data_IF_134539825240
#
_entry.id   IF_134539825240
#
_cell.length_a   1.000
_cell.length_b   1.000
_cell.length_c   1.000
_cell.angle_alpha   90.00
_cell.angle_beta   90.00
_cell.angle_gamma   90.00
#
_symmetry.space_group_name_H-M   'P 1'
#
loop_
_entity.id
_entity.type
_entity.pdbx_description
1 polymer ?
#
# COMPACT_ATOMS: atom_id res chain seq x y z
N UNK A 1 -70.11 54.11 7.87
CA UNK A 1 -68.77 54.48 8.11
C UNK A 1 -68.00 53.83 6.83
N UNK A 2 -68.20 54.76 5.87
CA UNK A 2 -66.72 55.31 5.64
C UNK A 2 -65.90 54.59 4.94
N UNK A 3 -66.22 53.98 3.33
CA UNK A 3 -65.47 54.78 2.58
C UNK A 3 -64.49 53.90 2.32
N UNK A 4 -63.93 53.75 0.87
CA UNK A 4 -63.55 53.91 -0.38
C UNK A 4 -62.91 53.04 -1.37
N UNK A 5 -64.05 52.74 -2.66
CA UNK A 5 -63.37 53.22 -3.64
C UNK A 5 -61.93 53.04 -4.16
N UNK A 6 -61.77 52.03 -4.95
CA UNK A 6 -62.23 51.65 -6.92
C UNK A 6 -61.25 51.48 -7.92
N UNK A 7 -61.31 50.29 -8.63
CA UNK A 7 -61.16 50.80 -9.93
C UNK A 7 -59.74 51.08 -10.20
N UNK A 8 -59.07 50.51 -11.74
CA UNK A 8 -59.08 50.45 -12.47
C UNK A 8 -58.36 49.85 -13.70
N UNK A 9 -58.06 48.57 -14.43
CA UNK A 9 -57.90 47.49 -15.29
C UNK A 9 -57.28 48.76 -16.39
N UNK A 10 -55.90 47.89 -16.71
CA UNK A 10 -55.01 48.29 -18.20
C UNK A 10 -54.05 47.17 -18.38
N UNK A 11 -54.01 46.36 -19.25
CA UNK A 11 -53.78 45.70 -20.45
C UNK A 11 -52.59 46.48 -21.41
N UNK A 12 -51.87 45.50 -21.91
CA UNK A 12 -51.29 45.45 -23.24
C UNK A 12 -49.95 45.73 -23.15
N UNK A 13 -49.38 45.56 -23.98
CA UNK A 13 -48.58 45.19 -25.19
C UNK A 13 -47.32 44.39 -25.70
N UNK A 14 -47.32 43.43 -26.52
CA UNK A 14 -46.00 42.37 -26.97
C UNK A 14 -45.37 43.23 -27.53
N UNK A 15 -43.89 42.44 -27.41
CA UNK A 15 -42.76 42.75 -28.79
C UNK A 15 -41.50 42.12 -28.21
N UNK A 16 -41.36 41.36 -29.30
CA UNK A 16 -40.22 41.05 -29.65
C UNK A 16 -39.47 39.56 -29.24
N UNK A 17 -39.51 38.53 -29.98
CA UNK A 17 -38.71 37.53 -30.46
C UNK A 17 -37.35 37.86 -30.39
N UNK A 18 -36.15 36.65 -29.99
CA UNK A 18 -34.77 36.35 -30.27
C UNK A 18 -34.62 34.93 -29.46
N UNK A 19 -34.56 33.65 -30.32
CA UNK A 19 -35.36 32.40 -29.23
C UNK A 19 -33.96 31.71 -28.35
N UNK A 20 -34.10 31.68 -27.31
CA UNK A 20 -32.59 31.06 -26.80
C UNK A 20 -32.58 30.05 -26.91
N UNK A 21 -31.51 29.40 -27.75
CA UNK A 21 -30.99 28.10 -28.00
C UNK A 21 -31.02 27.10 -27.43
N UNK A 22 -31.70 26.41 -27.64
CA UNK A 22 -31.97 25.05 -26.91
C UNK A 22 -30.20 24.16 -26.78
N UNK A 23 -29.50 24.54 -25.88
CA UNK A 23 -28.68 23.97 -25.55
C UNK A 23 -28.91 22.29 -25.09
N UNK A 24 -29.29 21.54 -25.74
CA UNK A 24 -29.73 20.83 -25.25
C UNK A 24 -28.37 19.68 -24.57
N UNK A 25 -27.96 20.56 -23.65
CA UNK A 25 -25.93 19.32 -23.05
C UNK A 25 -26.80 18.28 -23.11
N UNK A 26 -26.14 16.97 -23.69
CA UNK A 26 -26.52 15.59 -23.54
C UNK A 26 -25.60 15.57 -22.52
N UNK A 27 -25.51 15.65 -20.93
CA UNK A 27 -24.90 15.54 -19.83
C UNK A 27 -25.05 14.11 -19.55
N UNK A 28 -24.95 12.93 -20.35
CA UNK A 28 -25.12 11.68 -19.84
C UNK A 28 -24.24 10.71 -20.82
N UNK A 29 -23.53 11.56 -21.70
CA UNK A 29 -22.04 10.34 -22.03
C UNK A 29 -20.76 10.52 -21.83
N UNK A 30 -20.44 11.29 -20.38
CA UNK A 30 -19.31 11.84 -19.64
C UNK A 30 -18.73 10.93 -18.69
N UNK A 31 -19.99 9.65 -18.71
CA UNK A 31 -19.92 8.72 -17.66
C UNK A 31 -18.92 7.42 -18.38
N UNK A 32 -18.01 7.86 -19.31
CA UNK A 32 -17.07 6.65 -20.10
C UNK A 32 -15.87 6.62 -19.94
N UNK A 33 -15.46 7.71 -18.73
CA UNK A 33 -14.27 7.77 -18.54
C UNK A 33 -13.76 7.14 -17.14
N UNK A 34 -14.77 6.71 -15.87
CA UNK A 34 -14.64 6.71 -14.77
C UNK A 34 -15.87 5.10 -14.43
N UNK A 35 -15.36 3.98 -14.36
CA UNK A 35 -15.69 2.84 -14.26
C UNK A 35 -16.45 3.17 -13.02
N UNK A 36 -17.42 2.69 -12.44
CA UNK A 36 -17.85 2.65 -11.62
C UNK A 36 -17.25 2.79 -10.14
N UNK A 37 -17.49 3.30 -9.40
CA UNK A 37 -16.72 3.82 -8.21
C UNK A 37 -16.10 2.50 -8.04
N UNK A 38 -17.06 1.78 -7.29
CA UNK A 38 -16.42 0.29 -7.06
C UNK A 38 -15.68 -0.43 -7.67
N UNK A 39 -16.01 -0.41 -9.10
CA UNK A 39 -14.95 -1.29 -10.22
C UNK A 39 -13.45 -0.55 -10.16
N UNK A 40 -13.51 0.67 -10.18
CA UNK A 40 -12.35 1.44 -9.78
C UNK A 40 -12.06 0.78 -8.52
N UNK A 41 -12.42 0.93 -7.00
CA UNK A 41 -11.60 0.11 -6.02
C UNK A 41 -11.27 -0.84 -6.16
N UNK A 42 -12.71 -1.88 -6.84
CA UNK A 42 -12.47 -3.40 -7.64
C UNK A 42 -11.17 -3.13 -7.65
N UNK A 43 -10.65 -2.69 -8.92
CA UNK A 43 -9.63 -2.32 -9.68
C UNK A 43 -8.11 -2.53 -8.95
N UNK A 44 -8.13 -1.66 -8.00
CA UNK A 44 -7.30 -1.37 -7.15
C UNK A 44 -7.06 -2.74 -6.02
N UNK A 45 -8.34 -3.15 -5.66
CA UNK A 45 -8.26 -4.45 -4.87
C UNK A 45 -7.87 -5.82 -5.77
N UNK A 46 -8.43 -5.91 -7.01
CA UNK A 46 -7.58 -6.89 -8.18
C UNK A 46 -6.55 -7.09 -8.89
N UNK A 47 -5.96 -5.84 -8.71
CA UNK A 47 -4.64 -5.79 -9.61
C UNK A 47 -3.82 -6.28 -8.31
N UNK A 48 -4.11 -5.99 -7.23
CA UNK A 48 -3.38 -6.31 -6.06
C UNK A 48 -3.30 -7.92 -5.65
N UNK A 49 -4.08 -8.74 -6.19
CA UNK A 49 -4.58 -9.70 -6.15
C UNK A 49 -4.21 -10.84 -7.10
N UNK A 50 -4.33 -10.57 -8.67
CA UNK A 50 -3.81 -11.27 -9.59
C UNK A 50 -2.37 -11.45 -9.79
N UNK A 51 -1.80 -10.52 -8.97
CA UNK A 51 -0.25 -11.13 -9.58
C UNK A 51 0.03 -12.45 -8.55
N UNK A 52 -0.58 -12.80 -7.97
CA UNK A 52 -0.32 -14.34 -6.89
C UNK A 52 -0.62 -15.78 -8.11
N UNK A 53 -1.18 -16.16 -9.00
CA UNK A 53 -1.97 -16.90 -9.38
C UNK A 53 -1.06 -17.65 -10.54
N UNK A 54 0.35 -17.80 -10.23
CA UNK A 54 1.07 -19.10 -10.89
C UNK A 54 2.46 -18.88 -10.68
N UNK A 55 3.26 -20.40 -10.26
CA UNK A 55 2.54 -21.68 -10.43
C UNK A 55 3.53 -22.20 -9.19
N UNK A 56 3.68 -23.03 -8.63
CA UNK A 56 4.63 -23.32 -7.82
C UNK A 56 4.66 -25.48 -8.53
N UNK A 57 5.28 -25.16 -9.30
CA UNK A 57 6.13 -26.43 -9.95
C UNK A 57 6.94 -27.42 -8.68
N UNK A 58 6.13 -28.29 -8.21
CA UNK A 58 6.58 -28.94 -6.84
C UNK A 58 7.39 -30.16 -8.00
N UNK A 59 8.68 -29.76 -8.03
CA UNK A 59 9.44 -31.13 -8.11
C UNK A 59 10.61 -30.86 -6.99
N UNK A 60 10.47 -32.36 -5.58
CA UNK A 60 11.55 -32.38 -4.71
C UNK A 60 12.77 -32.85 -4.97
N UNK A 61 13.73 -32.16 -4.67
CA UNK A 61 15.23 -32.21 -4.64
C UNK A 61 15.69 -31.81 -3.43
N UNK A 62 15.64 -32.93 -2.78
CA UNK A 62 16.70 -33.60 -1.57
C UNK A 62 18.05 -33.51 -1.87
N UNK A 63 18.77 -32.50 -1.15
CA UNK A 63 20.02 -32.06 -1.15
C UNK A 63 20.80 -32.24 0.10
N UNK A 64 21.88 -33.20 0.44
CA UNK A 64 22.46 -33.47 1.54
C UNK A 64 22.66 -32.70 2.47
N UNK A 65 22.50 -32.46 4.05
CA UNK A 65 22.90 -31.18 5.39
C UNK A 65 24.26 -31.88 5.15
N UNK A 66 25.26 -30.62 4.58
CA UNK A 66 26.37 -30.22 4.82
C UNK A 66 26.50 -29.45 6.27
N UNK A 67 26.87 -30.12 7.20
CA UNK A 67 27.07 -29.35 8.44
C UNK A 67 28.36 -28.43 8.39
N UNK A 68 28.20 -26.87 8.57
CA UNK A 68 29.94 -26.28 8.07
C UNK A 68 30.48 -26.36 9.44
N UNK A 69 31.36 -27.09 9.04
CA UNK A 69 32.87 -27.12 10.11
C UNK A 69 33.19 -26.02 10.70
N UNK A 70 32.91 -25.70 11.89
CA UNK A 70 33.28 -24.18 12.24
C UNK A 70 34.29 -23.92 12.62
N UNK A 71 35.34 -24.92 12.78
CA UNK A 71 36.41 -24.81 13.16
C UNK A 71 37.49 -24.59 11.95
N UNK A 72 37.05 -24.00 10.72
CA UNK A 72 37.84 -23.94 9.34
C UNK A 72 37.98 -22.50 9.18
N UNK A 73 36.83 -21.40 9.81
CA UNK A 73 37.02 -20.27 10.14
C UNK A 73 37.72 -19.36 10.68
N UNK A 74 38.01 -20.16 12.08
CA UNK A 74 38.74 -19.63 12.86
C UNK A 74 40.08 -19.28 12.75
N UNK A 75 41.00 -20.25 11.45
CA UNK A 75 42.14 -19.84 11.24
C UNK A 75 42.52 -19.23 10.10
N UNK A 76 41.06 -18.21 9.57
CA UNK A 76 40.98 -17.31 8.20
C UNK A 76 40.98 -15.61 8.60
N UNK A 77 41.15 -15.27 9.62
CA UNK A 77 40.77 -13.68 9.69
C UNK A 77 41.49 -13.24 10.94
N UNK A 78 43.08 -13.43 10.42
CA UNK A 78 43.75 -11.84 10.42
C UNK A 78 44.29 -10.70 9.87
N UNK A 79 43.69 -9.95 10.10
CA UNK A 79 43.85 -8.84 9.32
C UNK A 79 42.75 -8.07 8.72
N UNK A 80 42.23 -7.31 9.15
CA UNK A 80 41.58 -6.09 8.59
C UNK A 80 41.23 -5.22 10.25
N UNK A 81 41.20 -4.18 10.38
CA UNK A 81 41.29 -3.04 11.75
C UNK A 81 39.56 -2.29 11.15
N UNK A 82 38.79 -2.56 11.13
CA UNK A 82 37.65 -2.41 11.22
C UNK A 82 36.74 -2.75 12.67
N UNK A 83 36.37 -2.55 13.36
CA UNK A 83 35.56 -2.55 14.73
C UNK A 83 34.30 -3.01 14.44
N UNK A 84 33.95 -4.45 15.24
CA UNK A 84 32.84 -5.03 14.80
C UNK A 84 31.41 -4.71 14.94
N UNK A 85 30.53 -4.67 13.94
CA UNK A 85 29.14 -3.80 14.22
C UNK A 85 29.14 -3.93 16.20
N UNK A 86 28.26 -2.74 16.48
CA UNK A 86 28.12 -2.64 17.44
C UNK A 86 27.00 -3.18 17.74
N UNK A 87 26.10 -4.00 18.76
CA UNK A 87 24.32 -3.73 19.31
C UNK A 87 23.47 -2.88 18.51
N UNK A 88 24.58 -1.43 19.37
CA UNK A 88 23.50 -0.20 18.35
C UNK A 88 23.25 -0.21 16.81
N UNK A 89 23.84 -0.54 16.29
CA UNK A 89 23.24 -0.40 14.52
C UNK A 89 22.21 -1.86 14.47
N UNK A 90 22.56 -3.10 15.22
CA UNK A 90 21.53 -4.05 14.98
C UNK A 90 20.19 -3.49 15.52
N UNK A 91 20.02 -2.96 16.34
CA UNK A 91 19.03 -2.33 17.08
C UNK A 91 17.97 -1.00 16.32
N UNK A 92 19.40 -0.41 15.41
CA UNK A 92 19.18 0.88 14.47
C UNK A 92 18.40 0.01 13.43
N UNK A 93 18.85 -1.07 12.77
CA UNK A 93 18.28 -1.69 11.97
C UNK A 93 16.77 -2.20 12.33
N UNK A 94 16.69 -2.93 13.48
CA UNK A 94 15.05 -3.05 13.74
C UNK A 94 14.50 -2.21 14.05
N UNK A 95 14.67 -1.21 14.55
CA UNK A 95 13.91 0.20 14.26
C UNK A 95 13.21 0.67 13.19
N UNK A 96 14.00 0.81 12.72
CA UNK A 96 14.08 0.91 11.01
C UNK A 96 12.91 -0.19 10.10
N UNK A 97 13.12 -1.60 10.67
CA UNK A 97 12.59 -2.38 10.02
C UNK A 97 10.95 -2.20 10.99
N UNK A 98 11.02 -2.10 12.08
CA UNK A 98 9.15 -1.61 12.68
C UNK A 98 9.25 -0.60 11.93
N UNK A 99 9.20 0.55 12.09
CA UNK A 99 8.99 2.05 11.28
C UNK A 99 8.15 1.59 9.89
N UNK A 100 9.10 0.44 9.17
CA UNK A 100 8.67 0.37 7.68
C UNK A 100 7.75 -0.79 7.81
N UNK A 101 7.58 -1.88 8.83
CA UNK A 101 6.22 -2.49 8.85
C UNK A 101 5.56 -1.84 9.53
N UNK A 102 5.38 -1.27 9.89
CA UNK A 102 4.35 -0.20 10.77
C UNK A 102 3.51 0.82 9.57
N UNK A 103 4.51 1.07 9.10
CA UNK A 103 4.32 2.65 7.79
C UNK A 103 3.59 1.92 6.41
N UNK A 104 4.15 0.99 5.91
CA UNK A 104 4.25 0.15 4.76
C UNK A 104 3.58 -0.80 4.89
N UNK A 105 1.92 -0.49 4.46
CA UNK A 105 1.15 -2.14 3.90
C UNK A 105 0.79 -2.10 2.40
N UNK A 106 2.07 -1.84 1.33
CA UNK A 106 1.73 -1.76 0.41
C UNK A 106 1.89 -3.13 -0.29
N UNK A 107 1.12 -3.50 -1.21
CA UNK A 107 1.00 -5.05 -1.66
C UNK A 107 2.21 -5.25 -2.76
N UNK A 108 3.36 -4.11 -3.33
CA UNK A 108 4.17 -4.57 -4.07
C UNK A 108 5.39 -4.91 -3.50
N UNK A 109 5.55 -6.19 -3.10
CA UNK A 109 6.69 -7.32 -3.83
C UNK A 109 7.94 -6.82 -2.45
N UNK A 110 8.46 -8.21 -1.92
CA UNK A 110 9.38 -8.00 -1.21
C UNK A 110 10.51 -7.74 -1.75
N UNK A 111 11.03 -7.39 -2.85
CA UNK A 111 12.11 -6.32 -3.99
C UNK A 111 11.98 -4.68 -3.29
N UNK A 112 10.70 -4.28 -2.76
CA UNK A 112 10.69 -3.15 -2.44
C UNK A 112 10.91 -2.95 -0.55
N UNK A 113 10.83 -3.82 -0.07
CA UNK A 113 11.00 -4.17 1.38
C UNK A 113 12.94 -4.30 1.10
N UNK A 114 13.48 -4.98 0.71
CA UNK A 114 14.48 -5.49 0.49
C UNK A 114 15.59 -4.40 -0.13
N UNK A 115 14.92 -3.07 -0.96
CA UNK A 115 15.34 -2.36 -1.33
C UNK A 115 15.57 -1.40 -0.15
N UNK A 116 14.62 -1.26 -0.14
CA UNK A 116 14.55 -0.32 1.40
C UNK A 116 15.54 -0.11 2.54
N UNK A 117 15.77 -1.62 2.95
CA UNK A 117 16.61 -2.15 4.18
C UNK A 117 18.35 -1.19 2.89
N UNK A 118 18.25 -1.97 2.26
CA UNK A 118 19.90 -1.74 1.58
C UNK A 118 20.36 -0.61 1.42
N UNK A 119 18.89 0.64 1.01
CA UNK A 119 19.52 1.86 0.45
C UNK A 119 19.41 2.46 2.43
N UNK A 120 18.80 2.33 3.25
CA UNK A 120 18.90 2.17 4.61
C UNK A 120 20.68 1.83 5.23
N UNK A 121 20.93 0.53 4.55
CA UNK A 121 22.28 0.72 5.60
C UNK A 121 23.14 1.35 4.58
N UNK A 122 23.37 1.58 2.98
CA UNK A 122 24.17 2.02 2.52
C UNK A 122 24.20 3.85 3.16
N UNK A 123 22.52 4.17 3.60
CA UNK A 123 23.05 5.85 4.03
C UNK A 123 23.30 6.19 4.99
N UNK A 124 23.76 5.34 5.97
CA UNK A 124 23.61 5.22 7.23
C UNK A 124 25.44 4.46 7.62
N UNK A 125 25.82 4.23 6.23
CA UNK A 125 27.30 3.64 6.60
C UNK A 125 27.44 2.20 6.55
N UNK A 126 26.43 1.28 7.06
CA UNK A 126 26.21 0.16 7.57
C UNK A 126 26.56 -0.98 6.64
N UNK A 127 27.69 -1.89 7.06
CA UNK A 127 28.26 -2.68 5.76
C UNK A 127 27.22 -4.03 6.33
N UNK A 128 26.82 -4.31 5.38
CA UNK A 128 25.22 -5.32 5.64
C UNK A 128 26.37 -6.36 5.56
N UNK A 129 27.33 -7.04 5.24
CA UNK A 129 28.40 -8.59 5.28
C UNK A 129 29.26 -8.67 6.53
N UNK A 130 29.35 -7.73 6.93
CA UNK A 130 29.73 -7.42 8.66
C UNK A 130 28.72 -7.91 9.43
N UNK A 131 27.68 -6.82 9.64
CA UNK A 131 26.49 -7.36 10.19
C UNK A 131 26.06 -8.68 10.15
N UNK A 132 26.18 -9.50 8.74
CA UNK A 132 25.82 -10.61 8.44
C UNK A 132 26.84 -11.56 9.38
N UNK A 133 27.81 -11.08 9.05
CA UNK A 133 29.13 -12.20 10.39
C UNK A 133 28.79 -11.99 11.55
N UNK A 134 28.69 -10.81 12.14
CA UNK A 134 28.41 -10.78 13.28
C UNK A 134 26.85 -11.08 13.78
N UNK A 135 26.14 -11.32 12.99
CA UNK A 135 24.51 -11.95 13.31
C UNK A 135 25.20 -13.49 13.63
N UNK A 136 25.40 -14.01 12.81
CA UNK A 136 25.74 -15.64 12.43
C UNK A 136 26.54 -15.98 13.86
N UNK A 137 26.88 -15.20 14.49
CA UNK A 137 28.22 -15.15 15.77
C UNK A 137 27.32 -15.24 16.69
N UNK A 138 26.41 -14.60 16.76
CA UNK A 138 25.39 -13.92 18.08
C UNK A 138 24.10 -14.84 17.73
N UNK A 139 23.89 -15.52 17.06
CA UNK A 139 22.56 -16.11 16.60
C UNK A 139 21.73 -17.10 17.81
N UNK A 140 22.38 -17.46 18.89
CA UNK A 140 22.11 -18.08 20.12
C UNK A 140 22.05 -16.99 21.49
N UNK A 141 22.58 -15.87 21.70
CA UNK A 141 22.45 -15.21 22.67
C UNK A 141 21.31 -13.89 22.42
N UNK A 142 21.23 -13.75 21.17
CA UNK A 142 20.59 -12.31 20.84
C UNK A 142 18.73 -12.75 20.23
N UNK A 143 17.88 -12.35 20.73
CA UNK A 143 16.46 -12.72 19.92
C UNK A 143 16.97 -11.79 18.63
N UNK A 144 17.18 -10.41 18.61
CA UNK A 144 17.72 -9.45 17.49
C UNK A 144 18.20 -9.93 16.66
N UNK A 145 19.64 -10.57 17.34
CA UNK A 145 20.15 -11.29 15.88
C UNK A 145 19.78 -12.08 15.33
N UNK A 146 18.80 -13.18 15.77
CA UNK A 146 18.21 -13.94 15.51
C UNK A 146 16.94 -13.74 14.37
N UNK A 147 16.45 -12.49 14.83
CA UNK A 147 15.38 -12.07 14.00
C UNK A 147 15.79 -11.50 12.83
N UNK A 148 17.02 -10.92 12.98
CA UNK A 148 17.25 -9.98 11.51
C UNK A 148 18.60 -11.45 10.58
N UNK A 149 18.63 -12.68 11.47
CA UNK A 149 19.22 -13.35 10.31
C UNK A 149 17.69 -14.35 9.40
N UNK A 150 17.03 -13.98 10.57
CA UNK A 150 15.55 -14.45 9.86
C UNK A 150 15.07 -13.69 8.57
N UNK A 151 15.38 -12.56 8.93
CA UNK A 151 14.83 -11.31 7.84
C UNK A 151 15.70 -11.42 6.66
N UNK A 152 17.15 -11.60 6.85
CA UNK A 152 18.33 -11.70 5.51
C UNK A 152 17.77 -12.75 5.10
N UNK A 153 17.22 -14.16 5.64
CA UNK A 153 17.49 -15.17 4.98
C UNK A 153 16.11 -14.88 4.13
N UNK A 154 14.83 -14.22 4.60
CA UNK A 154 14.02 -13.75 3.91
C UNK A 154 13.98 -13.17 2.91
N UNK A 155 14.57 -12.03 3.18
CA UNK A 155 15.08 -11.25 1.84
C UNK A 155 16.17 -11.59 0.52
N UNK A 156 16.79 -12.23 1.01
CA UNK A 156 17.91 -12.95 0.30
C UNK A 156 19.08 -11.44 0.33
N UNK A 157 19.49 -11.20 1.56
CA UNK A 157 20.40 -9.77 2.19
C UNK A 157 21.63 -10.54 2.62
N UNK A 158 22.74 -10.60 1.72
CA UNK A 158 24.04 -10.94 2.01
C UNK A 158 24.28 -12.47 1.51
N UNK A 159 22.57 -13.32 1.61
CA UNK A 159 22.23 -14.78 1.47
C UNK A 159 21.46 -15.06 0.04
N UNK A 160 21.35 -15.83 -0.49
CA UNK A 160 20.71 -16.63 -1.09
C UNK A 160 19.11 -16.88 0.25
N UNK A 161 17.78 -15.72 -0.93
CA UNK A 161 16.60 -16.09 0.05
C UNK A 161 16.40 -17.59 0.38
N UNK A 162 16.19 -17.61 1.21
CA UNK A 162 15.79 -18.94 1.94
C UNK A 162 14.50 -18.89 2.70
N UNK A 163 13.62 -19.31 2.50
CA UNK A 163 12.27 -19.33 3.55
C UNK A 163 12.20 -20.31 4.58
N UNK A 164 12.90 -21.37 4.24
CA UNK A 164 13.12 -22.54 5.77
C UNK A 164 13.71 -21.84 6.72
N UNK A 165 15.12 -21.53 6.54
CA UNK A 165 15.73 -21.24 7.02
C UNK A 165 14.99 -19.74 8.30
N UNK A 166 14.77 -18.81 7.16
CA UNK A 166 13.60 -17.68 7.86
C UNK A 166 12.82 -18.48 8.43
N UNK A 167 12.07 -18.82 8.51
CA UNK A 167 10.79 -19.57 9.34
C UNK A 167 11.31 -20.02 10.60
N UNK A 168 12.42 -20.95 10.27
CA UNK A 168 13.10 -21.51 11.78
C UNK A 168 13.58 -19.68 12.63
N UNK A 169 14.59 -19.57 12.09
CA UNK A 169 14.79 -17.75 12.83
C UNK A 169 13.54 -17.48 13.25
N UNK A 170 12.65 -16.91 12.21
CA UNK A 170 11.59 -16.62 12.95
C UNK A 170 10.94 -17.10 14.23
N UNK A 171 10.43 -18.33 13.99
CA UNK A 171 9.81 -19.01 15.03
C UNK A 171 10.67 -19.10 16.36
N UNK A 172 12.32 -19.32 16.39
CA UNK A 172 13.20 -19.45 17.65
C UNK A 172 12.60 -17.71 18.28
N UNK A 173 12.92 -16.65 17.75
CA UNK A 173 12.89 -15.39 18.21
C UNK A 173 11.43 -14.96 18.78
N UNK A 174 10.66 -15.66 17.92
CA UNK A 174 9.20 -15.31 18.20
C UNK A 174 8.83 -16.22 19.25
N UNK A 175 9.94 -17.16 20.08
CA UNK A 175 9.23 -18.03 21.49
C UNK A 175 10.05 -17.32 22.17
N UNK A 176 11.13 -16.41 21.93
CA UNK A 176 11.73 -15.46 23.13
C UNK A 176 10.69 -14.25 23.00
N UNK A 177 9.29 -13.96 22.79
CA UNK A 177 8.61 -13.04 22.61
C UNK A 177 8.71 -11.85 21.78
N UNK A 178 9.90 -11.99 20.61
CA UNK A 178 10.46 -10.75 19.51
C UNK A 178 9.10 -10.70 18.88
N UNK A 179 8.53 -9.57 18.73
CA UNK A 179 7.14 -8.94 18.30
C UNK A 179 7.32 -9.03 16.91
N UNK A 180 8.54 -8.54 16.04
CA UNK A 180 8.71 -8.37 14.53
C UNK A 180 8.61 -10.02 13.81
N UNK A 181 9.80 -10.83 14.78
CA UNK A 181 9.49 -12.69 14.33
C UNK A 181 8.25 -12.88 14.52
N UNK A 182 7.37 -12.46 15.77
CA UNK A 182 5.88 -13.06 15.40
C UNK A 182 5.02 -12.59 14.74
N UNK A 183 5.35 -11.41 14.23
CA UNK A 183 4.55 -10.91 12.69
C UNK A 183 4.98 -11.50 11.68
N UNK A 184 6.23 -11.78 11.24
CA UNK A 184 6.70 -12.58 10.17
C UNK A 184 6.37 -14.42 10.01
N UNK A 185 6.55 -14.65 11.44
CA UNK A 185 6.19 -16.44 11.20
C UNK A 185 4.61 -15.76 10.95
N UNK A 186 3.57 -15.23 11.48
CA UNK A 186 2.08 -14.82 10.58
C UNK A 186 2.21 -14.60 9.32
N UNK A 187 2.89 -14.47 8.84
CA UNK A 187 3.35 -13.71 7.37
C UNK A 187 3.56 -15.55 6.24
N UNK A 188 4.64 -15.90 7.08
CA UNK A 188 5.45 -17.22 7.13
C UNK A 188 3.63 -18.38 6.48
N UNK A 189 3.24 -18.33 7.69
CA UNK A 189 1.71 -19.47 7.91
C UNK A 189 0.87 -18.61 6.45
N UNK A 190 0.55 -17.41 6.35
CA UNK A 190 0.01 -16.67 5.62
C UNK A 190 0.28 -17.20 3.86
N UNK A 191 1.41 -17.19 4.01
CA UNK A 191 1.95 -17.36 2.37
C UNK A 191 2.87 -18.76 2.31
N UNK A 192 2.81 -19.46 3.24
CA UNK A 192 3.65 -21.23 3.09
C UNK A 192 4.72 -20.60 2.36
N UNK A 193 5.52 -19.86 3.52
CA UNK A 193 7.09 -19.51 3.08
C UNK A 193 7.71 -20.06 4.33
N UNK A 194 8.68 -20.81 4.02
CA UNK A 194 9.26 -22.53 4.88
C UNK A 194 8.48 -23.07 5.82
N UNK A 195 7.03 -23.27 5.23
CA UNK A 195 5.83 -23.67 6.01
C UNK A 195 4.81 -24.13 5.30
N UNK A 196 3.93 -24.39 5.82
CA UNK A 196 2.61 -25.17 5.28
C UNK A 196 1.97 -24.02 5.29
N UNK A 197 1.03 -23.60 4.19
CA UNK A 197 0.22 -22.29 4.51
C UNK A 197 -0.98 -23.05 5.30
N UNK A 198 -0.96 -21.86 6.04
CA UNK A 198 -2.10 -22.08 7.19
C UNK A 198 -2.71 -20.63 7.72
N UNK A 199 -4.57 -20.13 7.09
CA UNK A 199 -4.51 -18.97 7.46
C UNK A 199 -4.84 -18.81 8.71
N UNK A 200 -5.64 -19.82 9.32
CA UNK A 200 -5.95 -19.86 10.83
C UNK A 200 -4.89 -19.70 11.55
N UNK A 201 -3.49 -20.64 11.42
CA UNK A 201 -2.19 -20.05 12.35
C UNK A 201 -1.71 -18.72 12.55
N UNK A 202 -1.84 -18.08 10.75
CA UNK A 202 -1.58 -16.83 10.40
C UNK A 202 -2.17 -15.86 11.66
N UNK A 203 -3.93 -15.94 11.61
CA UNK A 203 -5.03 -15.21 11.91
C UNK A 203 -4.66 -15.25 13.73
N UNK A 204 -4.00 -16.17 14.45
CA UNK A 204 -3.88 -16.48 15.94
C UNK A 204 -2.45 -15.73 16.00
N UNK A 205 -1.39 -15.41 14.97
CA UNK A 205 -0.41 -14.82 15.30
C UNK A 205 -0.82 -12.86 15.05
N UNK A 206 -1.33 -12.77 14.53
CA UNK A 206 -1.58 -11.42 14.13
C UNK A 206 -2.55 -11.14 15.65
N UNK A 207 -3.64 -12.11 15.61
CA UNK A 207 -4.70 -11.53 16.67
C UNK A 207 -3.76 -11.59 18.29
N UNK A 208 -3.03 -12.38 18.28
CA UNK A 208 -1.79 -11.79 19.91
C UNK A 208 -1.01 -10.49 19.51
N UNK A 209 -0.84 -10.46 18.31
CA UNK A 209 -0.12 -8.72 18.41
C UNK A 209 -1.18 -7.89 18.31
N UNK A 210 -2.35 -8.16 17.70
CA UNK A 210 -3.63 -6.94 18.35
C UNK A 210 -3.95 -6.90 19.11
N UNK A 211 -3.87 -8.06 20.27
CA UNK A 211 -4.51 -7.80 21.82
C UNK A 211 -3.46 -7.05 22.38
N UNK A 212 -1.92 -7.07 22.34
CA UNK A 212 -1.09 -6.82 22.43
C UNK A 212 -0.89 -4.92 22.16
N UNK A 213 -2.15 -4.58 21.19
CA UNK A 213 -1.88 -3.06 21.14
C UNK A 213 -0.98 -3.08 19.83
N UNK A 214 -0.46 -3.88 18.89
CA UNK A 214 0.55 -3.36 17.92
C UNK A 214 -0.34 -3.09 16.79
N UNK A 215 -0.34 -2.36 16.13
CA UNK A 215 -1.04 -1.53 15.40
C UNK A 215 -0.85 -2.28 13.92
N UNK A 216 0.12 -3.29 13.47
CA UNK A 216 0.59 -3.54 12.52
C UNK A 216 -0.59 -5.02 13.08
N UNK A 217 -0.73 -5.48 13.91
CA UNK A 217 -1.35 -6.95 14.06
C UNK A 217 -2.91 -6.45 14.34
N UNK A 218 -3.24 -5.44 14.49
CA UNK A 218 -4.99 -4.78 14.28
C UNK A 218 -5.09 -4.61 12.66
N UNK A 219 -4.07 -4.25 12.11
CA UNK A 219 -4.38 -4.21 10.92
C UNK A 219 -4.40 -5.44 10.53
N UNK A 220 -3.90 -6.38 10.18
CA UNK A 220 -4.26 -7.64 9.47
C UNK A 220 -5.14 -8.72 10.37
N UNK A 221 -5.02 -8.38 11.70
CA UNK A 221 -6.69 -8.74 12.11
C UNK A 221 -7.98 -8.49 11.30
N UNK A 222 -7.74 -7.03 10.90
CA UNK A 222 -9.01 -6.60 10.45
C UNK A 222 -8.80 -7.08 8.95
N UNK A 223 -7.65 -6.95 8.14
CA UNK A 223 -7.71 -8.05 6.74
C UNK A 223 -8.52 -9.46 6.96
N UNK A 224 -7.85 -10.12 7.82
CA UNK A 224 -8.48 -11.30 8.24
C UNK A 224 -9.91 -11.29 8.22
N UNK A 225 -10.69 -10.72 9.08
CA UNK A 225 -12.22 -10.65 9.00
C UNK A 225 -12.60 -9.74 7.67
N UNK A 226 -11.80 -9.01 7.23
CA UNK A 226 -12.24 -8.31 5.95
C UNK A 226 -12.52 -9.45 5.10
N UNK A 227 -11.59 -10.52 4.72
CA UNK A 227 -11.44 -11.22 3.79
C UNK A 227 -12.07 -13.06 4.37
N UNK A 228 -12.45 -13.08 5.10
CA UNK A 228 -12.42 -14.89 6.09
C UNK A 228 -11.22 -15.35 6.03
N UNK A 229 -10.37 -15.06 6.12
CA UNK A 229 -8.82 -15.69 5.91
C UNK A 229 -8.07 -16.33 7.54
N UNK A 230 -8.17 -17.34 7.53
CA UNK A 230 -8.48 -17.81 8.71
C UNK A 230 -9.48 -18.42 9.90
N UNK A 231 -10.50 -16.94 9.53
CA UNK A 231 -11.76 -16.64 10.58
C UNK A 231 -12.58 -16.63 9.83
N UNK A 232 -13.66 -16.72 10.21
CA UNK A 232 -15.17 -16.01 9.43
C UNK A 232 -15.14 -15.02 9.01
N UNK A 233 -15.62 -14.17 7.56
CA UNK A 233 -15.76 -13.05 7.51
C UNK A 233 -16.10 -12.36 8.10
N UNK A 234 -16.18 -11.40 8.67
CA UNK A 234 -17.14 -10.43 9.39
C UNK A 234 -16.44 -8.51 9.48
N UNK A 235 -17.54 -8.45 8.50
CA UNK A 235 -16.80 -6.88 7.78
C UNK A 235 -16.68 -5.82 8.71
N UNK A 236 -17.85 -5.64 9.91
CA UNK A 236 -17.94 -5.33 11.10
C UNK A 236 -17.15 -5.09 12.35
N UNK A 237 -16.75 -6.33 12.46
CA UNK A 237 -14.96 -6.63 12.58
C UNK A 237 -13.83 -6.09 12.28
N UNK A 238 -13.85 -6.05 11.27
CA UNK A 238 -12.95 -6.06 10.57
C UNK A 238 -12.80 -4.38 10.38
N UNK A 239 -13.77 -3.13 10.53
CA UNK A 239 -13.60 -2.10 10.66
C UNK A 239 -13.20 -1.78 11.99
N UNK A 240 -13.37 -2.13 12.84
CA UNK A 240 -13.74 -2.37 14.69
C UNK A 240 -11.83 -2.12 14.67
N UNK A 241 -11.54 -3.15 13.97
CA UNK A 241 -9.86 -3.34 14.35
C UNK A 241 -8.69 -2.60 13.12
N UNK A 242 -9.35 -2.01 12.10
CA UNK A 242 -9.20 -1.13 10.83
C UNK A 242 -9.28 0.38 11.96
N UNK A 243 -10.04 0.69 12.85
CA UNK A 243 -10.53 1.37 13.48
C UNK A 243 -9.58 1.96 14.80
N UNK A 244 -8.83 1.13 15.18
CA UNK A 244 -8.23 0.11 16.79
C UNK A 244 -6.46 0.99 15.79
N UNK A 245 -6.13 0.29 14.85
CA UNK A 245 -4.91 0.02 14.25
C UNK A 245 -4.67 1.95 13.78
N UNK A 246 -5.84 2.47 12.84
CA UNK A 246 -5.52 3.77 13.05
C UNK A 246 -5.47 5.05 13.41
N UNK A 247 -6.09 4.33 15.25
CA UNK A 247 -5.94 4.79 16.38
C UNK A 247 -4.58 4.85 16.61
N UNK A 248 -4.14 3.79 16.44
CA UNK A 248 -2.56 3.41 16.99
C UNK A 248 -1.74 3.89 15.82
N UNK A 249 -2.34 4.63 14.74
CA UNK A 249 -1.45 5.85 14.34
C UNK A 249 -0.75 4.54 12.71
N UNK A 250 -1.39 3.46 12.78
CA UNK A 250 -0.95 3.09 11.25
C UNK A 250 -1.71 3.49 9.69
N UNK A 251 -1.85 4.10 9.08
CA UNK A 251 -2.14 4.90 8.12
C UNK A 251 -2.44 3.90 6.84
N UNK A 252 -1.82 2.34 6.74
CA UNK A 252 -2.61 1.51 5.86
C UNK A 252 -4.26 1.57 6.16
N UNK A 253 -4.00 1.26 7.58
CA UNK A 253 -5.83 1.33 8.41
C UNK A 253 -6.46 2.02 8.00
N UNK A 254 -6.03 3.40 8.33
CA UNK A 254 -6.48 4.51 8.36
C UNK A 254 -7.17 4.22 6.45
N UNK A 255 -6.54 4.42 5.67
CA UNK A 255 -7.22 3.98 3.57
C UNK A 255 -7.88 3.02 3.60
N UNK A 256 -7.64 1.59 5.06
CA UNK A 256 -8.57 0.32 4.40
C UNK A 256 -10.13 0.97 4.99
N UNK A 257 -9.80 1.73 5.93
CA UNK A 257 -11.27 2.62 6.83
C UNK A 257 -11.81 3.30 5.75
N UNK A 258 -11.12 4.18 4.96
CA UNK A 258 -11.45 4.98 4.09
C UNK A 258 -12.42 4.17 2.80
N UNK A 259 -11.94 2.95 2.30
CA UNK A 259 -12.48 2.74 1.26
C UNK A 259 -13.21 1.57 1.83
N UNK A 260 -13.63 1.29 3.09
CA UNK A 260 -14.73 0.75 3.74
C UNK A 260 -16.45 1.85 3.91
N UNK A 261 -16.21 2.94 4.09
CA UNK A 261 -16.78 4.35 3.80
C UNK A 261 -17.00 4.59 2.51
N UNK A 262 -16.42 4.29 1.72
CA UNK A 262 -17.02 4.48 0.37
C UNK A 262 -18.08 3.20 -0.07
N UNK A 263 -17.37 2.42 0.43
CA UNK A 263 -18.41 0.62 -0.21
C UNK A 263 -19.26 0.70 0.64
N UNK A 264 -19.78 1.17 1.93
CA UNK A 264 -20.79 0.79 2.62
C UNK A 264 -20.49 -0.39 3.53
N UNK A 265 -19.27 -1.82 3.06
CA UNK A 265 -19.69 -3.03 3.52
C UNK A 265 -19.11 -2.97 5.35
N UNK A 266 -20.38 -3.31 6.08
CA UNK A 266 -20.15 -3.19 7.02
C UNK A 266 -20.06 -2.06 7.93
N UNK A 267 -20.29 -1.15 7.45
CA UNK A 267 -20.76 0.22 7.57
C UNK A 267 -21.71 1.50 6.64
N UNK A 268 -22.45 2.20 7.31
CA UNK A 268 -23.19 3.14 6.33
C UNK A 268 -22.44 4.00 5.53
N UNK A 269 -22.75 3.75 4.18
CA UNK A 269 -21.83 4.25 3.57
C UNK A 269 -21.94 6.28 4.28
N UNK A 270 -20.29 6.86 3.80
CA UNK A 270 -20.28 7.71 4.15
C UNK A 270 -19.14 8.78 3.55
N UNK A 271 -19.53 9.55 2.04
CA UNK A 271 -18.20 10.02 1.48
C UNK A 271 -17.58 10.48 1.93
N UNK A 272 -18.09 11.75 2.97
CA UNK A 272 -17.32 12.96 3.35
C UNK A 272 -16.15 12.09 4.63
N UNK A 273 -16.46 11.18 5.17
CA UNK A 273 -15.84 10.53 6.18
C UNK A 273 -14.75 9.70 5.40
N UNK A 274 -15.05 9.18 4.36
CA UNK A 274 -14.04 8.50 3.08
C UNK A 274 -12.64 9.24 3.06
N UNK A 275 -13.49 10.54 2.58
CA UNK A 275 -12.81 11.82 2.03
C UNK A 275 -11.42 12.38 2.95
N UNK A 276 -12.19 12.54 4.53
CA UNK A 276 -11.21 12.97 5.71
C UNK A 276 -10.25 11.62 6.08
N UNK A 277 -10.36 10.13 5.70
CA UNK A 277 -9.55 9.36 6.00
C UNK A 277 -8.55 9.03 4.91
N UNK A 278 -9.01 9.55 3.59
CA UNK A 278 -7.57 9.12 2.54
C UNK A 278 -6.72 10.29 2.34
N UNK A 279 -7.89 11.64 2.83
CA UNK A 279 -6.99 13.18 3.14
C UNK A 279 -5.84 12.47 4.72
N UNK A 280 -6.40 12.05 5.66
CA UNK A 280 -5.48 11.71 6.75
C UNK A 280 -3.84 10.60 6.41
N UNK A 281 -4.47 9.60 5.77
CA UNK A 281 -3.59 8.95 5.09
C UNK A 281 -2.27 9.48 3.88
N UNK A 282 -3.21 10.02 2.79
CA UNK A 282 -2.42 10.83 2.21
C UNK A 282 -1.13 12.23 2.73
N UNK A 283 -1.69 12.46 3.62
CA UNK A 283 -0.63 13.86 4.59
C UNK A 283 0.60 13.18 5.23
N UNK A 284 0.03 11.65 5.87
CA UNK A 284 1.13 11.18 6.38
C UNK A 284 1.89 10.18 5.57
N UNK A 285 1.99 10.07 4.36
CA UNK A 285 3.01 9.68 3.31
C UNK A 285 2.48 8.47 2.47
N UNK A 286 1.00 8.10 2.67
CA UNK A 286 1.14 6.87 2.39
C UNK A 286 0.32 7.11 0.58
N UNK A 287 0.69 5.95 -0.07
CA UNK A 287 1.05 6.56 -1.52
C UNK A 287 -0.43 6.21 -1.70
N UNK A 288 -1.07 5.02 -1.54
CA UNK A 288 -2.55 4.68 -2.28
C UNK A 288 -3.35 5.82 -1.59
N UNK A 289 -3.12 6.34 -0.33
CA UNK A 289 -4.03 7.55 -0.14
C UNK A 289 -3.79 8.87 -0.52
N UNK A 290 -2.45 8.87 -1.41
CA UNK A 290 -2.37 10.12 -2.19
C UNK A 290 -3.72 9.91 -3.57
N UNK A 291 -3.15 8.70 -4.07
CA UNK A 291 -3.52 8.47 -5.17
C UNK A 291 -5.04 8.33 -4.66
N UNK A 292 -6.04 8.07 -3.67
CA UNK A 292 -7.40 8.13 -3.32
C UNK A 292 -7.60 9.64 -3.38
N UNK A 293 -6.73 10.28 -2.52
CA UNK A 293 -7.42 11.81 -2.15
C UNK A 293 -7.62 12.64 -3.62
N UNK A 294 -6.36 11.85 -4.74
CA UNK A 294 -6.38 12.82 -5.93
C UNK A 294 -7.88 12.20 -7.19
N UNK A 295 -8.12 11.00 -6.51
CA UNK A 295 -9.79 10.26 -7.21
C UNK A 295 -10.93 11.17 -6.44
N UNK A 296 -10.73 11.59 -4.92
CA UNK A 296 -11.66 12.15 -4.46
C UNK A 296 -11.67 13.33 -4.77
N UNK A 297 -10.69 14.67 -5.28
CA UNK A 297 -10.58 15.92 -5.50
C UNK A 297 -11.19 16.05 -6.99
N UNK A 298 -10.62 14.73 -8.13
CA UNK A 298 -11.10 14.54 -9.23
C UNK A 298 -12.52 14.58 -9.59
N UNK A 299 -13.32 13.45 -8.74
CA UNK A 299 -14.48 12.88 -9.07
C UNK A 299 -15.38 13.75 -7.86
N UNK A 300 -15.39 14.63 -7.15
CA UNK A 300 -16.29 15.40 -6.31
C UNK A 300 -16.65 14.29 -5.13
N UNK A 301 -15.58 13.37 -4.66
CA UNK A 301 -16.01 12.68 -3.71
C UNK A 301 -16.11 12.78 -2.34
N UNK A 302 -17.44 13.05 -1.32
CA UNK A 302 -17.04 13.54 -0.08
C UNK A 302 -16.52 14.92 0.41
N UNK A 303 -16.41 15.93 -1.19
CA UNK A 303 -15.47 16.94 -1.25
C UNK A 303 -16.14 17.61 -2.66
N UNK A 304 -15.98 18.53 -2.86
CA UNK A 304 -16.34 19.64 -4.36
C UNK A 304 -15.03 19.04 -5.30
N UNK A 305 -14.90 18.88 -6.82
CA UNK A 305 -14.80 18.66 -7.64
C UNK A 305 -12.97 20.10 -7.49
N UNK A 306 -11.74 19.64 -7.28
CA UNK A 306 -10.87 20.52 -7.16
C UNK A 306 -9.96 19.53 -8.54
N UNK A 307 -9.63 20.10 -9.76
CA UNK A 307 -9.00 19.62 -10.41
C UNK A 307 -7.45 20.00 -10.10
N UNK A 308 -7.18 21.01 -9.53
CA UNK A 308 -5.75 21.36 -9.27
C UNK A 308 -5.35 20.53 -7.88
N UNK A 309 -6.02 20.36 -6.82
CA UNK A 309 -5.88 19.47 -6.17
C UNK A 309 -5.50 17.82 -6.34
N UNK A 310 -6.50 17.96 -7.16
CA UNK A 310 -6.24 16.61 -8.04
C UNK A 310 -5.07 16.14 -8.38
N UNK A 311 -4.51 17.01 -9.73
CA UNK A 311 -3.27 17.23 -9.84
C UNK A 311 -2.27 16.87 -9.01
N UNK A 312 -2.25 17.96 -8.53
CA UNK A 312 -0.94 17.75 -7.17
C UNK A 312 -0.88 16.40 -6.01
N UNK A 313 -2.36 15.87 -5.82
CA UNK A 313 -2.11 14.83 -4.82
C UNK A 313 -1.45 13.60 -6.28
N UNK A 314 -1.74 13.81 -7.52
CA UNK A 314 -1.73 12.52 -8.44
C UNK A 314 0.32 12.85 -8.56
N UNK A 315 0.59 14.30 -8.73
CA UNK A 315 1.78 14.69 -9.32
C UNK A 315 3.20 14.02 -8.01
N UNK A 316 2.69 14.10 -6.72
CA UNK A 316 3.18 13.53 -5.38
C UNK A 316 3.57 11.95 -5.77
N UNK A 317 2.09 11.20 -5.59
CA UNK A 317 2.34 10.10 -5.94
C UNK A 317 2.96 9.33 -7.01
N UNK A 318 2.75 10.30 -8.36
CA UNK A 318 3.78 9.36 -9.47
C UNK A 318 5.38 9.73 -9.61
N UNK A 319 5.51 11.39 -9.01
CA UNK A 319 6.80 11.17 -8.35
C UNK A 319 7.80 10.12 -7.39
N UNK A 320 6.96 9.39 -6.78
CA UNK A 320 6.95 8.50 -5.82
C UNK A 320 7.08 7.11 -6.30
N UNK A 321 6.59 6.94 -7.53
CA UNK A 321 6.92 5.85 -8.35
C UNK A 321 5.51 4.93 -8.90
N UNK A 322 4.34 5.46 -8.17
CA UNK A 322 2.96 4.63 -8.57
C UNK A 322 2.35 4.77 -9.97
N UNK A 323 2.58 3.65 -10.43
CA UNK A 323 1.82 3.54 -11.62
C UNK A 323 0.49 3.91 -11.60
N UNK A 324 -0.39 3.81 -11.28
CA UNK A 324 -1.45 4.49 -11.11
C UNK A 324 -1.95 5.98 -11.12
N UNK A 325 -0.88 6.83 -10.28
CA UNK A 325 -0.71 8.37 -10.12
C UNK A 325 0.07 8.74 -11.56
N UNK A 326 0.82 8.04 -11.74
CA UNK A 326 1.68 8.00 -13.32
C UNK A 326 0.42 8.21 -14.43
N UNK A 327 -0.71 6.80 -14.69
CA UNK A 327 -1.28 7.03 -15.59
C UNK A 327 -2.59 8.16 -15.25
N UNK A 328 -2.78 8.57 -14.48
CA UNK A 328 -3.80 9.45 -13.72
C UNK A 328 -3.53 11.21 -13.99
N UNK A 329 -2.28 11.01 -13.88
CA UNK A 329 -1.25 12.50 -14.27
C UNK A 329 -1.11 12.91 -15.56
N UNK A 330 -0.74 11.38 -16.47
CA UNK A 330 -0.82 11.15 -18.22
C UNK A 330 -1.91 12.09 -18.36
N UNK A 331 -3.27 11.22 -18.10
CA UNK A 331 -4.71 11.61 -18.41
C UNK A 331 -4.79 13.78 -18.27
N UNK A 332 -4.20 13.95 -16.68
CA UNK A 332 -4.76 15.47 -16.91
C UNK A 332 -3.95 16.07 -17.64
N UNK A 333 -2.74 15.44 -18.18
CA UNK A 333 -1.71 16.50 -18.76
C UNK A 333 -2.70 16.39 -20.35
N UNK A 334 -2.63 15.34 -20.72
CA UNK A 334 -3.61 14.95 -22.02
C UNK A 334 -4.81 16.12 -22.42
N UNK A 335 -5.86 16.08 -21.06
CA UNK A 335 -7.19 16.96 -21.30
C UNK A 335 -6.86 18.12 -21.13
N UNK A 336 -5.38 19.19 -19.92
CA UNK A 336 -5.74 19.79 -19.25
C UNK A 336 -6.97 20.15 -18.24
N UNK A 337 -6.72 18.94 -17.35
CA UNK A 337 -7.56 19.28 -16.19
C UNK A 337 -6.49 19.34 -14.92
N UNK A 338 -7.03 20.54 -13.99
CA UNK A 338 -5.98 20.86 -12.82
C UNK A 338 -4.98 21.36 -13.67
N UNK A 339 -4.41 21.36 -14.48
CA UNK A 339 -2.86 22.36 -15.66
C UNK A 339 -3.09 22.74 -16.99
N UNK A 340 -2.30 23.17 -17.75
CA UNK A 340 -2.10 23.18 -18.73
C UNK A 340 -2.16 22.09 -19.84
N UNK A 341 -2.93 21.95 -20.76
CA UNK A 341 -3.18 20.88 -21.80
C UNK A 341 -1.11 21.14 -22.48
N UNK A 342 -0.59 19.51 -22.02
CA UNK A 342 0.98 19.40 -22.30
C UNK A 342 1.01 18.11 -22.46
N UNK A 343 0.62 17.53 -23.96
CA UNK A 343 0.94 16.48 -24.60
C UNK A 343 2.14 15.63 -24.18
N UNK A 344 3.40 16.26 -24.05
CA UNK A 344 4.48 15.81 -23.97
C UNK A 344 4.93 15.15 -22.66
N UNK A 345 4.24 15.88 -21.83
CA UNK A 345 4.27 15.12 -20.42
C UNK A 345 3.38 14.39 -20.49
N UNK A 346 2.26 14.50 -21.09
CA UNK A 346 1.40 13.31 -20.99
C UNK A 346 1.95 11.41 -21.76
N UNK A 347 2.28 12.06 -22.79
CA UNK A 347 3.22 10.47 -23.39
C UNK A 347 4.50 10.04 -22.66
N UNK A 348 5.05 11.08 -21.85
CA UNK A 348 5.99 10.64 -20.83
C UNK A 348 5.49 10.12 -20.13
N UNK A 349 4.26 10.81 -18.84
CA UNK A 349 4.08 9.85 -17.89
C UNK A 349 3.15 8.44 -18.54
N UNK A 350 2.85 8.17 -19.49
CA UNK A 350 1.60 7.01 -20.02
C UNK A 350 3.29 5.92 -19.87
N UNK A 351 4.36 6.35 -20.60
CA UNK A 351 5.69 5.99 -20.66
C UNK A 351 6.03 5.03 -19.60
N UNK A 352 6.22 6.16 -18.56
CA UNK A 352 6.76 5.46 -17.31
C UNK A 352 5.79 4.55 -16.42
N UNK A 353 4.16 4.60 -16.76
CA UNK A 353 3.42 3.72 -16.16
C UNK A 353 3.20 2.48 -17.07
N UNK A 354 3.52 3.17 -18.97
CA UNK A 354 3.58 1.44 -19.49
C UNK A 354 4.58 0.91 -19.02
N UNK A 355 6.10 1.38 -18.68
CA UNK A 355 7.11 0.26 -18.62
C UNK A 355 7.07 -0.31 -17.49
N UNK A 356 5.92 0.20 -16.25
CA UNK A 356 5.50 -0.53 -14.94
C UNK A 356 4.86 -1.68 -15.13
N UNK A 357 4.45 -2.20 -16.48
CA UNK A 357 3.52 -2.98 -16.76
C UNK A 357 1.83 -2.79 -16.74
N UNK A 358 1.55 -1.41 -16.50
CA UNK A 358 -0.07 -1.03 -16.24
C UNK A 358 -0.32 -0.96 -17.99
N UNK A 359 -1.28 -1.87 -17.54
CA UNK A 359 -2.22 -2.23 -19.11
C UNK A 359 -2.65 -0.81 -19.57
N UNK A 360 -3.75 -0.62 -18.77
CA UNK A 360 -4.30 0.97 -19.36
C UNK A 360 -3.35 1.85 -19.52
N UNK A 361 -2.25 2.08 -19.14
CA UNK A 361 -1.09 2.86 -19.82
C UNK A 361 -0.83 2.77 -21.18
N UNK A 362 -0.10 1.51 -21.31
CA UNK A 362 0.24 0.77 -22.54
C UNK A 362 -0.86 1.24 -23.59
N UNK A 363 -2.09 0.87 -23.43
CA UNK A 363 -3.57 1.01 -24.73
C UNK A 363 -3.38 2.42 -24.92
N UNK A 364 -3.40 3.22 -23.93
CA UNK A 364 -2.88 4.91 -24.28
C UNK A 364 -1.69 5.52 -25.12
N UNK A 365 -0.65 4.82 -24.46
CA UNK A 365 0.79 5.42 -25.51
C UNK A 365 0.47 4.34 -26.36
N UNK A 366 -0.15 3.33 -26.98
CA UNK A 366 -0.14 2.94 -28.58
C UNK A 366 -1.06 3.43 -29.30
N UNK A 367 -2.18 4.08 -28.43
CA UNK A 367 -3.00 5.48 -29.51
C UNK A 367 -2.44 6.43 -29.81
N UNK A 368 -1.94 7.01 -29.06
CA UNK A 368 -1.19 8.30 -29.19
C UNK A 368 0.33 8.02 -30.02
N UNK A 369 0.47 7.23 -30.23
CA UNK A 369 1.62 6.64 -30.97
C UNK A 369 1.21 6.60 -32.30
N UNK A 370 0.21 5.96 -32.59
CA UNK A 370 -0.49 5.73 -34.01
C UNK A 370 -1.37 7.02 -34.16
N UNK A 371 -2.06 7.95 -33.92
CA UNK A 371 -2.63 8.94 -34.51
C UNK A 371 -1.40 10.23 -34.63
#
# INVERSE_FOLDING_TARGET
MVSQSDTTSQQQIESDQIPSKNMTMNSAENYASHGDLSQIIRSFDKMNMETFTSTSNKQGFILPENELNLNAVESAMSSSDIEPPQNAEVEEIIKFIFEVTNRINEVNEKSFRKKHILDFLKNNNINSQEIHDWLLKHQYSSMNATFLLGYFNYYGIETVENHDRAFNFFSKASKQNHMLARYFVGKCYQNGYGTTKNESMAFRYFERLANENFAIGQLEVGYCYNLGLGVNEDPEKAIHWYEKASDNGNVAATYKLGQKYINGMGVSKNLEKAFELFKRSAEKGYLDGMVMLGVCYNGGIGTNIDWTKGFECYEKAANLGNMIAQYNLANMYKNGEGTEKNMEMAIHWFKVSAEQGYLNAQKQLDRLLKS
#
